data_IF_184276049028
#
_entry.id   IF_184276049028
#
_cell.length_a   1.000
_cell.length_b   1.000
_cell.length_c   1.000
_cell.angle_alpha   90.00
_cell.angle_beta   90.00
_cell.angle_gamma   90.00
#
_symmetry.space_group_name_H-M   'P 1'
#
loop_
_entity.id
_entity.type
_entity.pdbx_description
1 polymer ?
#
# COMPACT_ATOMS: atom_id res chain seq x y z
N UNK A 1 7.95 5.28 3.44
CA UNK A 1 7.29 5.91 2.71
C UNK A 1 8.29 7.59 2.29
N UNK A 2 8.14 7.72 0.94
CA UNK A 2 8.93 8.81 0.48
C UNK A 2 7.79 10.27 0.71
N UNK A 3 8.76 11.37 0.89
CA UNK A 3 8.26 12.45 1.34
C UNK A 3 7.43 13.42 0.05
N UNK A 4 5.76 13.18 0.93
CA UNK A 4 4.83 14.05 -0.20
C UNK A 4 4.00 12.88 -0.50
N UNK A 5 4.06 11.55 -0.14
CA UNK A 5 3.57 10.30 -0.31
C UNK A 5 1.69 10.57 0.24
N UNK A 6 0.69 9.97 0.15
CA UNK A 6 -0.37 10.18 0.56
C UNK A 6 -1.12 8.93 0.50
N UNK A 7 -2.05 8.27 1.53
CA UNK A 7 -2.83 7.37 1.29
C UNK A 7 -3.89 7.46 1.40
N UNK A 8 -5.05 6.60 0.85
CA UNK A 8 -6.06 6.47 1.11
C UNK A 8 -6.70 4.98 1.48
N UNK A 9 -7.52 4.90 2.49
CA UNK A 9 -7.42 3.13 2.82
C UNK A 9 -8.81 3.58 2.46
N UNK A 10 -9.69 2.60 2.30
CA UNK A 10 -11.25 2.22 1.94
C UNK A 10 -10.98 1.39 3.30
N UNK A 11 -12.59 1.07 3.86
CA UNK A 11 -12.94 0.56 5.16
C UNK A 11 -13.29 -0.84 4.63
N UNK A 12 -13.54 -1.35 3.53
CA UNK A 12 -13.51 -2.90 2.73
C UNK A 12 -12.34 -3.24 2.20
N UNK A 13 -10.92 -3.02 2.81
CA UNK A 13 -9.76 -2.97 2.50
C UNK A 13 -9.11 -2.10 0.98
N UNK A 14 -9.47 -1.33 0.33
CA UNK A 14 -8.61 -1.04 -0.67
C UNK A 14 -8.16 0.07 -0.06
N UNK A 15 -6.79 0.38 -0.81
CA UNK A 15 -5.46 0.86 -0.57
C UNK A 15 -5.43 1.93 -1.88
N UNK A 16 -5.41 3.33 -1.68
CA UNK A 16 -4.89 4.28 -2.97
C UNK A 16 -3.39 4.10 -1.83
N UNK A 17 -2.79 4.90 -2.77
CA UNK A 17 -1.47 5.16 -2.24
C UNK A 17 -0.62 5.85 -3.47
N UNK A 18 -0.33 7.53 -3.80
CA UNK A 18 0.54 7.77 -4.47
C UNK A 18 1.68 8.65 -4.18
N UNK A 19 2.67 8.31 -4.99
CA UNK A 19 3.84 8.69 -4.78
C UNK A 19 4.42 9.27 -5.60
N UNK A 20 4.24 10.49 -5.62
CA UNK A 20 4.77 11.87 -6.40
C UNK A 20 6.28 11.60 -7.04
N UNK A 21 7.30 11.57 -5.96
CA UNK A 21 8.82 11.29 -6.35
C UNK A 21 9.18 9.96 -7.51
N UNK A 22 7.69 8.97 -7.31
CA UNK A 22 8.30 8.02 -8.55
C UNK A 22 6.92 8.21 -9.55
N UNK A 23 6.14 9.45 -9.75
CA UNK A 23 5.11 9.02 -10.82
C UNK A 23 4.53 8.44 -10.89
N UNK A 24 3.98 7.87 -9.66
CA UNK A 24 3.33 6.12 -9.57
C UNK A 24 2.46 6.59 -8.57
N UNK A 25 0.95 5.74 -8.78
CA UNK A 25 0.00 5.52 -8.12
C UNK A 25 -0.32 3.98 -8.25
N UNK A 26 -0.25 3.34 -6.90
CA UNK A 26 -0.21 1.90 -6.38
C UNK A 26 -2.02 1.75 -5.87
N UNK A 27 -2.51 0.75 -6.66
CA UNK A 27 -4.01 0.54 -5.95
C UNK A 27 -3.95 -0.96 -5.49
N UNK A 28 -4.35 -1.40 -4.23
CA UNK A 28 -4.48 -2.44 -4.13
C UNK A 28 -6.22 -2.74 -3.82
N UNK A 29 -6.74 -3.71 -4.11
CA UNK A 29 -8.13 -3.89 -4.32
C UNK A 29 -8.61 -5.36 -3.35
N UNK A 30 -9.02 -5.08 -2.06
CA UNK A 30 -9.55 -6.62 -1.65
C UNK A 30 -10.71 -6.39 -1.37
N UNK A 31 -11.38 -7.56 -1.49
CA UNK A 31 -12.47 -7.97 -1.54
C UNK A 31 -13.17 -8.55 0.00
N UNK A 32 -13.00 -7.73 0.60
CA UNK A 32 -12.53 -8.28 2.01
C UNK A 32 -13.36 -7.56 3.28
N UNK A 33 -14.66 -8.09 4.20
CA UNK A 33 -15.03 -7.10 4.76
C UNK A 33 -14.31 -6.66 5.83
N UNK A 34 -13.88 -5.21 5.98
CA UNK A 34 -13.38 -4.37 7.06
C UNK A 34 -12.03 -5.10 7.64
N UNK A 35 -11.09 -4.48 8.39
CA UNK A 35 -9.86 -4.44 8.86
C UNK A 35 -9.78 -6.15 9.15
N UNK A 36 -8.95 -6.58 8.52
CA UNK A 36 -8.42 -7.74 9.16
C UNK A 36 -7.33 -8.45 9.36
N UNK A 37 -6.84 -9.12 10.89
CA UNK A 37 -6.04 -9.22 11.89
C UNK A 37 -6.05 -10.67 11.64
N UNK A 38 -4.97 -11.62 12.05
CA UNK A 38 -4.47 -12.37 12.03
C UNK A 38 -3.41 -12.61 13.30
N UNK A 39 -2.84 -14.16 13.78
CA UNK A 39 -1.79 -14.17 14.20
C UNK A 39 -0.58 -13.57 14.15
N UNK A 40 -1.02 -13.46 12.67
CA UNK A 40 0.77 -12.72 11.85
C UNK A 40 0.92 -11.26 11.72
N UNK A 41 -0.32 -10.56 11.84
CA UNK A 41 -0.71 -9.35 11.85
C UNK A 41 -1.64 -8.52 12.14
N UNK A 42 -1.87 -7.19 11.99
CA UNK A 42 -2.87 -6.09 11.94
C UNK A 42 -2.94 -5.80 10.35
N UNK A 43 -4.34 -5.38 9.86
CA UNK A 43 -4.61 -4.73 8.55
C UNK A 43 -3.68 -4.02 7.94
N UNK A 44 -2.97 -2.96 9.04
CA UNK A 44 -2.35 -2.19 8.91
C UNK A 44 -0.98 -2.26 9.13
N UNK A 45 -0.39 -3.62 9.28
CA UNK A 45 0.71 -4.37 9.39
C UNK A 45 0.64 -4.77 7.69
N UNK A 46 -0.11 -5.26 7.24
CA UNK A 46 -0.21 -5.32 5.69
C UNK A 46 -0.14 -4.54 4.70
N UNK A 47 -1.04 -3.80 4.84
CA UNK A 47 -0.97 -2.18 4.12
C UNK A 47 0.59 -1.91 4.06
N UNK A 48 1.04 -1.43 4.97
CA UNK A 48 2.48 -1.58 5.19
C UNK A 48 3.18 -2.00 4.37
N UNK A 49 3.23 -3.67 4.25
CA UNK A 49 4.00 -4.63 3.93
C UNK A 49 3.71 -4.41 2.73
N UNK A 50 2.91 -4.07 1.73
CA UNK A 50 2.24 -4.28 0.38
C UNK A 50 3.00 -3.01 -0.09
N UNK A 51 2.59 -1.79 0.66
CA UNK A 51 3.36 -0.42 0.24
C UNK A 51 4.73 -0.76 0.07
N UNK A 52 5.51 -0.85 0.73
CA UNK A 52 6.90 -1.78 0.93
C UNK A 52 7.39 -2.43 -0.41
N UNK A 53 6.51 -3.02 -0.56
CA UNK A 53 7.15 -4.66 -2.05
C UNK A 53 6.48 -3.58 -2.86
N UNK A 54 5.89 -2.48 -3.14
CA UNK A 54 5.11 -2.34 -4.44
C UNK A 54 6.40 -1.13 -5.00
N UNK A 55 6.94 -0.15 -3.57
CA UNK A 55 7.85 0.48 -3.75
C UNK A 55 9.44 0.35 -3.68
N UNK A 56 9.44 -1.00 -4.15
CA UNK A 56 10.69 -2.15 -3.98
C UNK A 56 10.51 -2.27 -5.33
N UNK A 57 9.55 -3.13 -6.10
CA UNK A 57 9.48 -3.03 -7.28
C UNK A 57 9.31 -1.77 -8.17
N UNK A 58 8.86 -1.02 -8.24
CA UNK A 58 8.83 -0.18 -8.93
C UNK A 58 10.33 0.55 -8.71
N UNK A 59 11.07 0.80 -7.71
CA UNK A 59 12.55 1.50 -7.69
C UNK A 59 13.72 0.79 -8.51
N UNK A 60 13.46 -1.19 -8.65
CA UNK A 60 14.08 -1.53 -9.66
C UNK A 60 13.60 -1.73 -10.92
N UNK A 61 12.64 -0.98 -11.38
CA UNK A 61 12.33 -0.89 -12.71
C UNK A 61 13.01 0.37 -13.02
N UNK A 62 13.70 1.36 -12.74
CA UNK A 62 13.89 2.77 -13.01
C UNK A 62 15.63 2.64 -13.37
N UNK A 63 16.03 1.68 -12.81
CA UNK A 63 18.17 0.98 -12.90
C UNK A 63 18.33 0.44 -14.77
#
# INVERSE_FOLDING_TARGET
>A
MPQGSYEIVGFYGPLVLVVPRLDLVVVRMANTHGNYEDDNGSYIHYLKEFSDLALEAASLNKG
#
